data_IF_487326309692
#
_entry.id   IF_487326309692
#
_cell.length_a   1.000
_cell.length_b   1.000
_cell.length_c   1.000
_cell.angle_alpha   90.00
_cell.angle_beta   90.00
_cell.angle_gamma   90.00
#
_symmetry.space_group_name_H-M   'P 1'
#
loop_
_entity.id
_entity.type
_entity.pdbx_description
1 polymer ?
#
# COMPACT_ATOMS: atom_id res chain seq x y z
N UNK A 1 3.05 1.46 -19.94
CA UNK A 1 3.71 0.21 -18.77
C UNK A 1 2.67 0.17 -18.17
N UNK A 2 1.61 -1.02 -17.97
CA UNK A 2 0.36 -1.02 -16.94
C UNK A 2 0.38 -1.39 -15.81
N UNK A 3 0.66 -0.50 -14.55
CA UNK A 3 0.46 -0.34 -13.08
C UNK A 3 -0.27 -1.14 -12.88
N UNK A 4 -0.19 -2.81 -11.88
CA UNK A 4 -1.06 -3.45 -11.35
C UNK A 4 -1.51 -2.76 -10.20
N UNK A 5 -2.97 -2.67 -10.10
CA UNK A 5 -3.71 -1.81 -8.78
C UNK A 5 -3.78 -2.87 -7.61
N UNK A 6 -3.42 -2.72 -6.55
CA UNK A 6 -4.06 -3.25 -5.53
C UNK A 6 -4.96 -2.06 -4.60
N UNK A 7 -6.09 -2.80 -3.92
CA UNK A 7 -6.86 -2.25 -3.31
C UNK A 7 -6.88 -2.54 -1.70
N UNK A 8 -6.97 -1.74 -0.29
CA UNK A 8 -6.51 -1.92 0.80
C UNK A 8 -7.70 -1.16 1.66
N UNK A 9 -8.04 -1.52 2.59
CA UNK A 9 -8.89 -0.86 4.09
C UNK A 9 -7.34 -0.48 5.33
N UNK A 10 -7.14 0.06 5.68
CA UNK A 10 -6.23 0.28 6.57
C UNK A 10 -6.81 1.02 7.76
N UNK A 11 -6.08 0.70 8.72
CA UNK A 11 -6.25 2.20 10.09
C UNK A 11 -5.96 3.66 9.39
N UNK A 12 -6.84 3.89 9.27
CA UNK A 12 -6.77 5.79 8.82
C UNK A 12 -5.71 6.36 9.05
N UNK A 13 -5.30 6.50 10.23
CA UNK A 13 -4.12 7.09 11.24
C UNK A 13 -2.93 6.45 10.84
N UNK A 14 -2.79 5.51 10.34
CA UNK A 14 -1.86 4.47 9.71
C UNK A 14 -1.55 5.00 8.31
N UNK A 15 -2.43 5.58 7.73
CA UNK A 15 -2.32 6.23 5.99
C UNK A 15 -0.92 6.68 5.97
N UNK A 16 -0.51 7.48 6.31
CA UNK A 16 0.88 8.65 6.32
C UNK A 16 1.98 7.70 6.80
N UNK A 17 1.91 6.25 7.40
CA UNK A 17 3.24 5.94 7.84
C UNK A 17 3.61 4.49 6.53
N UNK A 18 1.99 4.20 6.07
CA UNK A 18 2.27 3.09 5.35
C UNK A 18 2.53 3.90 3.83
N UNK A 19 2.40 5.12 3.67
CA UNK A 19 2.48 5.95 2.37
C UNK A 19 4.15 6.10 2.30
N UNK A 20 4.58 6.47 3.61
CA UNK A 20 6.26 6.60 3.82
C UNK A 20 6.93 5.75 3.72
N UNK A 21 6.45 3.98 4.19
CA UNK A 21 7.08 2.78 4.03
C UNK A 21 7.29 2.67 2.18
N UNK A 22 6.39 2.30 1.56
CA UNK A 22 6.89 2.57 0.58
C UNK A 22 7.62 3.55 -0.71
N UNK A 23 7.41 4.81 -0.13
CA UNK A 23 8.20 6.46 -0.98
C UNK A 23 9.51 6.27 -0.50
N UNK A 24 9.78 5.35 0.73
CA UNK A 24 11.19 4.48 1.13
C UNK A 24 11.60 3.63 0.48
N UNK A 25 11.02 2.91 -0.25
CA UNK A 25 11.28 1.94 -1.48
C UNK A 25 11.03 2.57 -2.77
N UNK A 26 11.75 3.34 -2.82
CA UNK A 26 11.91 3.94 -4.36
C UNK A 26 11.70 3.23 -5.63
N UNK A 27 10.66 3.68 -6.01
CA UNK A 27 10.17 2.78 -7.59
C UNK A 27 9.40 1.38 -6.91
N UNK A 28 9.26 1.13 -5.76
CA UNK A 28 8.59 0.01 -5.28
C UNK A 28 6.90 -0.05 -5.95
N UNK A 29 5.84 0.78 -5.29
CA UNK A 29 4.84 1.27 -5.66
C UNK A 29 4.42 2.93 -4.98
N UNK A 30 3.26 3.25 -5.49
CA UNK A 30 3.05 4.58 -5.12
C UNK A 30 1.94 4.29 -4.24
N UNK A 31 1.51 4.69 -3.09
CA UNK A 31 0.35 4.55 -2.25
C UNK A 31 -0.84 5.97 -2.04
N UNK A 32 -1.50 5.70 -3.08
CA UNK A 32 -3.25 6.83 -3.12
C UNK A 32 -4.02 6.78 -2.19
N UNK A 33 -4.22 8.01 -1.51
CA UNK A 33 -5.31 8.12 -0.23
C UNK A 33 -6.42 8.02 -1.73
N UNK A 34 -7.32 6.84 -1.37
CA UNK A 34 -8.93 6.88 -2.25
C UNK A 34 -9.92 7.47 -0.96
N UNK A 35 -9.77 7.41 0.36
CA UNK A 35 -10.98 7.83 1.08
C UNK A 35 -10.10 8.21 2.49
N UNK A 36 -9.37 8.95 3.19
CA UNK A 36 -9.49 8.97 4.19
C UNK A 36 -10.33 8.84 5.58
N UNK A 37 -11.39 8.89 5.41
CA UNK A 37 -12.05 9.16 6.36
C UNK A 37 -12.61 7.37 6.86
N UNK A 38 -12.72 6.61 5.71
CA UNK A 38 -12.87 5.30 5.96
C UNK A 38 -11.58 4.02 5.77
N UNK A 39 -10.06 4.64 5.83
CA UNK A 39 -9.21 4.24 5.48
C UNK A 39 -8.49 3.55 4.05
N UNK A 40 -9.41 4.24 3.05
CA UNK A 40 -8.86 3.42 1.67
C UNK A 40 -8.13 3.97 1.09
N UNK A 41 -7.27 2.97 0.82
CA UNK A 41 -5.78 3.20 -0.24
C UNK A 41 -5.93 1.95 -1.37
N UNK A 42 -4.74 2.67 -2.32
CA UNK A 42 -4.72 2.33 -3.59
C UNK A 42 -3.43 1.57 -3.55
N UNK A 43 -2.79 0.89 -4.14
CA UNK A 43 -1.35 0.92 -4.15
C UNK A 43 -1.36 0.69 -5.98
N UNK A 44 0.06 1.25 -6.42
CA UNK A 44 0.19 1.10 -8.08
C UNK A 44 1.35 0.74 -8.03
N UNK A 45 1.67 -0.58 -8.60
CA UNK A 45 2.61 -1.39 -8.68
C UNK A 45 3.00 -1.68 -9.84
N UNK A 46 5.00 -1.51 -9.90
CA UNK A 46 4.95 -2.07 -11.51
C UNK A 46 4.67 -3.86 -11.44
N UNK A 47 4.39 -4.19 -12.85
CA UNK A 47 4.40 -5.69 -12.84
C UNK A 47 5.64 -6.69 -12.34
N UNK A 48 6.48 -5.65 -12.56
CA UNK A 48 8.07 -6.76 -11.92
C UNK A 48 8.25 -6.43 -10.46
N UNK A 49 7.75 -5.42 -9.63
CA UNK A 49 7.91 -5.49 -8.25
C UNK A 49 6.47 -5.55 -7.16
N UNK A 50 5.72 -6.82 -8.12
CA UNK A 50 4.72 -7.23 -7.38
C UNK A 50 5.22 -8.11 -5.77
N UNK A 51 5.91 -9.25 -5.93
CA UNK A 51 6.41 -10.03 -5.24
C UNK A 51 7.07 -8.67 -4.18
N UNK A 52 8.22 -7.73 -4.41
CA UNK A 52 8.57 -6.93 -3.38
C UNK A 52 7.34 -6.23 -3.18
N UNK A 53 6.79 -5.76 -3.00
CA UNK A 53 5.65 -4.91 -2.55
C UNK A 53 4.46 -5.96 -1.59
N UNK A 54 4.42 -7.00 -2.06
CA UNK A 54 3.42 -8.23 -1.68
C UNK A 54 4.24 -8.18 -0.32
N UNK A 55 5.52 -8.74 -0.47
CA UNK A 55 6.66 -8.92 0.99
C UNK A 55 6.30 -7.34 2.31
N UNK A 56 6.69 -6.50 1.83
CA UNK A 56 6.38 -4.81 2.27
C UNK A 56 4.96 -5.03 2.98
N UNK A 57 3.90 -5.23 2.03
CA UNK A 57 2.58 -5.06 2.70
C UNK A 57 2.49 -6.57 3.71
N UNK A 58 2.79 -7.77 3.46
CA UNK A 58 2.76 -8.53 4.40
C UNK A 58 3.69 -8.68 5.86
N UNK A 59 4.42 -8.10 5.77
CA UNK A 59 5.05 -6.95 6.36
C UNK A 59 4.59 -5.89 7.80
N UNK A 60 4.23 -5.62 7.10
CA UNK A 60 2.91 -4.08 7.39
C UNK A 60 1.73 -5.05 8.22
N UNK A 61 1.28 -5.82 7.65
CA UNK A 61 0.00 -6.66 7.97
C UNK A 61 0.39 -7.10 9.63
N UNK A 62 1.43 -7.29 9.87
CA UNK A 62 1.96 -7.86 11.19
C UNK A 62 1.67 -6.82 12.01
N UNK A 63 1.69 -5.75 12.37
CA UNK A 63 2.23 -4.61 13.47
C UNK A 63 0.59 -4.20 12.73
N UNK A 64 0.04 -3.56 11.73
CA UNK A 64 -1.56 -2.68 11.41
C UNK A 64 -2.29 -3.60 10.57
N UNK A 65 -3.61 -2.71 11.48
CA UNK A 65 -4.75 -3.55 10.50
C UNK A 65 -4.79 -2.81 9.38
N UNK A 66 -4.60 -3.69 8.56
CA UNK A 66 -5.11 -3.77 6.66
C UNK A 66 -5.65 -5.24 6.31
N UNK A 67 -6.86 -4.95 5.47
CA UNK A 67 -8.05 -5.56 4.90
C UNK A 67 -7.48 -5.37 3.15
N UNK A 68 -7.84 -6.29 2.61
CA UNK A 68 -7.80 -6.65 1.34
C UNK A 68 -9.53 -6.12 0.79
N UNK A 69 -9.68 -4.87 -0.21
CA UNK A 69 -10.43 -4.03 -0.16
C UNK A 69 -11.45 -4.33 -1.56
#
# INVERSE_FOLDING_TARGET
>A
MKSVHKFYRVDKTRIGFIKFIFEAHEGLALVSTLNSGDGRIRLSVSPDCLVEAGRVMDDLKKDIEIHDA
#
